data_IF_271304794813
#
_entry.id   IF_271304794813
#
_cell.length_a   1.000
_cell.length_b   1.000
_cell.length_c   1.000
_cell.angle_alpha   90.00
_cell.angle_beta   90.00
_cell.angle_gamma   90.00
#
_symmetry.space_group_name_H-M   'P 1'
#
loop_
_entity.id
_entity.type
_entity.pdbx_description
1 polymer ?
#
# COMPACT_ATOMS: atom_id res chain seq x y z
N UNK A 1 -11.44 2.30 0.60
CA UNK A 1 -10.38 2.58 -0.06
C UNK A 1 -10.11 4.23 0.53
N UNK A 2 -9.10 4.26 0.77
CA UNK A 2 -8.61 5.73 0.81
C UNK A 2 -8.75 6.47 -0.38
N UNK A 3 -9.39 8.09 -0.29
CA UNK A 3 -9.00 8.74 -1.39
C UNK A 3 -8.06 9.23 -1.83
N UNK A 4 -6.89 9.26 -1.06
CA UNK A 4 -5.39 9.41 -1.69
C UNK A 4 -4.81 8.60 -2.71
N UNK A 5 -5.63 7.30 -3.00
CA UNK A 5 -5.22 6.18 -3.39
C UNK A 5 -5.65 6.67 -4.78
N UNK A 6 -4.98 6.53 -6.40
CA UNK A 6 -5.87 6.71 -7.16
C UNK A 6 -6.04 5.39 -7.98
N UNK A 7 -7.02 4.93 -8.52
CA UNK A 7 -7.41 3.72 -8.84
C UNK A 7 -8.23 3.33 -9.98
N UNK A 8 -7.90 2.56 -11.40
CA UNK A 8 -8.60 2.23 -12.13
C UNK A 8 -9.79 1.78 -11.92
N UNK A 9 -10.52 1.19 -12.87
CA UNK A 9 -11.70 0.55 -12.95
C UNK A 9 -11.68 -0.72 -11.97
N UNK A 10 -10.99 -1.37 -12.68
CA UNK A 10 -10.68 -3.11 -12.09
C UNK A 10 -10.41 -2.78 -10.63
N UNK A 11 -9.20 -1.99 -10.46
CA UNK A 11 -8.91 -1.69 -9.26
C UNK A 11 -10.04 -1.51 -8.09
N UNK A 12 -10.57 -0.51 -8.35
CA UNK A 12 -12.23 -0.05 -7.97
C UNK A 12 -13.12 -1.18 -7.64
N UNK A 13 -12.91 -1.49 -8.08
CA UNK A 13 -14.12 -3.04 -7.93
C UNK A 13 -13.51 -4.28 -7.24
N UNK A 14 -12.35 -3.86 -7.24
CA UNK A 14 -11.75 -5.09 -5.93
C UNK A 14 -11.17 -4.11 -4.85
N UNK A 15 -11.67 -3.26 -4.44
CA UNK A 15 -11.14 -1.77 -3.56
C UNK A 15 -11.03 -2.80 -2.05
N UNK A 16 -12.01 -3.67 -2.02
CA UNK A 16 -12.34 -4.07 -0.84
C UNK A 16 -11.23 -5.53 -0.20
N UNK A 17 -11.03 -5.89 -1.29
CA UNK A 17 -9.81 -6.91 -1.37
C UNK A 17 -8.55 -6.52 -1.21
N UNK A 18 -8.25 -5.46 -1.71
CA UNK A 18 -6.66 -4.96 -1.66
C UNK A 18 -6.66 -3.60 -0.84
N UNK A 19 -7.85 -3.59 0.18
CA UNK A 19 -7.49 -2.89 1.54
C UNK A 19 -7.40 -3.77 2.72
N UNK A 20 -7.91 -5.43 2.48
CA UNK A 20 -7.45 -6.48 3.39
C UNK A 20 -6.01 -6.98 3.50
N UNK A 21 -5.78 -6.46 2.06
CA UNK A 21 -4.27 -6.72 1.51
C UNK A 21 -3.69 -6.16 2.46
N UNK A 22 -3.16 -5.46 1.71
CA UNK A 22 -2.38 -4.00 2.12
C UNK A 22 -2.93 -3.63 3.60
N UNK A 23 -3.71 -4.16 4.53
CA UNK A 23 -3.55 -4.04 6.13
C UNK A 23 -2.89 -5.10 6.76
N UNK A 24 -2.91 -6.45 6.14
CA UNK A 24 -1.83 -7.47 6.58
C UNK A 24 -0.43 -7.23 5.99
N UNK A 25 0.21 -6.10 4.95
CA UNK A 25 1.67 -5.92 4.93
C UNK A 25 1.98 -5.15 5.88
N UNK A 26 3.05 -5.05 6.91
CA UNK A 26 3.43 -4.52 7.72
C UNK A 26 4.99 -3.50 7.88
N UNK A 27 5.23 -2.27 7.60
CA UNK A 27 6.19 -1.61 7.98
C UNK A 27 6.60 -1.85 9.71
N UNK A 28 8.32 -2.64 9.53
CA UNK A 28 8.69 -3.39 10.69
C UNK A 28 9.41 -2.31 11.45
N UNK A 29 9.94 -0.95 10.58
CA UNK A 29 10.45 -0.03 12.03
C UNK A 29 9.35 0.58 12.77
N UNK A 30 7.70 0.55 11.67
CA UNK A 30 6.35 2.00 12.62
C UNK A 30 5.87 1.00 13.20
N UNK A 31 5.63 -0.56 12.77
CA UNK A 31 4.39 -1.15 13.23
C UNK A 31 3.53 -1.50 13.08
N UNK A 32 3.08 -0.34 11.35
CA UNK A 32 1.60 -0.34 11.02
C UNK A 32 1.47 -0.49 9.73
N UNK A 33 0.62 -0.89 9.39
CA UNK A 33 0.03 -1.44 7.98
C UNK A 33 0.46 0.15 7.22
N UNK A 34 0.79 -0.70 5.70
CA UNK A 34 1.10 0.09 5.12
C UNK A 34 -0.10 1.15 4.21
N UNK A 35 -1.31 0.04 4.13
CA UNK A 35 -2.49 1.15 4.01
C UNK A 35 -2.46 2.29 5.20
N UNK A 36 -2.75 2.14 6.58
CA UNK A 36 -2.86 3.36 7.15
C UNK A 36 -1.78 3.84 7.33
N UNK A 37 -0.39 3.83 6.93
CA UNK A 37 0.33 4.50 7.02
C UNK A 37 0.29 5.77 5.37
N UNK A 38 -0.09 5.07 4.62
CA UNK A 38 -0.35 5.92 3.29
C UNK A 38 1.10 5.94 2.58
N UNK A 39 1.39 4.52 2.54
CA UNK A 39 2.71 4.60 1.57
C UNK A 39 2.00 4.04 0.45
N UNK A 40 0.98 3.82 0.04
CA UNK A 40 0.40 3.48 -1.35
C UNK A 40 -0.17 4.58 -2.22
N UNK A 41 -0.41 5.26 -3.29
CA UNK A 41 -0.12 6.01 -4.36
C UNK A 41 -1.43 5.83 -5.19
N UNK A 42 -0.93 4.75 -5.92
CA UNK A 42 -1.90 4.42 -7.23
C UNK A 42 -2.06 2.52 -7.19
N UNK A 43 -3.19 2.34 -7.75
CA UNK A 43 -3.07 0.59 -8.23
C UNK A 43 -3.94 0.80 -9.47
N UNK A 44 -3.27 -0.14 -10.35
CA UNK A 44 -3.87 -0.44 -11.66
C UNK A 44 -3.85 -2.01 -11.89
N UNK A 45 -4.93 -2.57 -12.67
CA UNK A 45 -5.55 -3.93 -12.64
C UNK A 45 -5.36 -3.71 -13.90
N UNK A 46 -4.80 -4.69 -14.96
CA UNK A 46 -5.07 -4.47 -16.52
C UNK A 46 -6.14 -5.73 -16.84
N UNK A 47 -6.52 -6.17 -18.17
CA UNK A 47 -7.60 -6.50 -18.58
C UNK A 47 -7.27 -8.17 -18.54
N UNK A 48 -5.98 -8.28 -18.43
CA UNK A 48 -5.19 -9.42 -17.90
C UNK A 48 -4.95 -10.09 -16.18
N UNK A 49 -5.25 -9.32 -15.76
CA UNK A 49 -5.19 -9.06 -14.73
C UNK A 49 -3.88 -8.83 -13.84
N UNK A 50 -2.94 -8.42 -14.04
CA UNK A 50 -1.71 -7.64 -14.24
C UNK A 50 -1.92 -6.18 -13.32
N UNK A 51 -1.56 -6.75 -12.17
CA UNK A 51 -1.79 -5.37 -10.79
C UNK A 51 -0.34 -5.05 -10.82
N UNK A 52 -0.50 -3.49 -11.02
CA UNK A 52 0.37 -2.37 -10.38
C UNK A 52 0.54 -1.70 -9.29
N UNK A 53 1.14 -1.76 -8.72
CA UNK A 53 1.25 -1.30 -7.25
C UNK A 53 2.58 0.27 -7.39
N UNK A 54 2.25 1.30 -7.22
CA UNK A 54 2.60 2.43 -7.48
C UNK A 54 3.34 2.92 -5.84
N UNK A 55 3.91 2.61 -4.85
CA UNK A 55 4.17 3.14 -3.39
C UNK A 55 5.57 4.02 -3.09
N UNK A 56 5.58 4.32 -1.92
CA UNK A 56 7.07 4.73 -1.54
C UNK A 56 7.16 4.09 0.40
N UNK A 57 8.20 4.39 0.46
CA UNK A 57 8.62 3.87 2.12
C UNK A 57 8.93 5.14 2.95
N UNK A 58 8.36 5.40 4.09
CA UNK A 58 9.02 6.54 5.05
C UNK A 58 10.65 7.13 5.27
N UNK A 59 11.42 5.99 4.84
CA UNK A 59 12.89 5.95 5.01
C UNK A 59 13.48 5.63 3.53
N UNK A 60 14.14 6.12 2.98
CA UNK A 60 14.88 5.39 1.85
C UNK A 60 16.14 4.20 2.47
N UNK A 61 16.39 4.48 3.59
CA UNK A 61 17.42 3.63 4.16
C UNK A 61 16.78 2.47 4.98
N UNK A 62 15.11 2.25 4.61
CA UNK A 62 14.58 0.85 5.18
C UNK A 62 14.98 -0.29 4.64
N UNK A 63 15.32 -1.50 5.82
CA UNK A 63 15.70 -2.49 5.15
C UNK A 63 14.27 -3.30 3.90
N UNK A 64 13.09 -2.54 4.72
CA UNK A 64 11.79 -3.60 4.29
C UNK A 64 11.91 -3.32 2.58
N UNK A 65 12.44 -2.22 2.67
CA UNK A 65 12.81 -2.13 0.63
C UNK A 65 13.10 -2.71 -0.09
N UNK A 66 13.51 -4.46 0.52
CA UNK A 66 14.43 -5.61 0.16
C UNK A 66 12.95 -6.72 0.11
N UNK A 67 12.42 -6.33 0.84
CA UNK A 67 11.18 -7.59 1.04
C UNK A 67 9.62 -7.52 0.94
N UNK A 68 9.65 -6.19 1.32
CA UNK A 68 8.13 -5.58 1.37
C UNK A 68 7.61 -5.94 -0.06
N UNK A 69 8.16 -5.50 -1.11
CA UNK A 69 7.54 -5.64 -2.15
C UNK A 69 7.41 -6.74 -2.38
N UNK A 70 8.32 -8.21 -2.29
CA UNK A 70 8.00 -9.31 -2.33
C UNK A 70 6.62 -9.96 -1.80
N UNK A 71 6.53 -9.68 -0.54
CA UNK A 71 5.68 -9.63 0.15
C UNK A 71 4.75 -9.54 -0.20
N UNK A 72 4.34 -8.27 -0.51
CA UNK A 72 3.14 -7.31 -1.15
C UNK A 72 2.69 -8.17 -2.47
N UNK A 73 3.55 -8.29 -3.46
CA UNK A 73 3.27 -9.07 -4.71
C UNK A 73 2.72 -10.79 -4.31
N UNK A 74 3.09 -11.46 -3.52
CA UNK A 74 2.76 -12.33 -2.94
C UNK A 74 1.43 -13.09 -2.29
N UNK A 75 0.98 -11.33 -1.57
CA UNK A 75 -0.41 -11.47 -0.90
C UNK A 75 -1.49 -10.86 -1.91
N UNK A 76 -1.17 -10.41 -2.80
CA UNK A 76 -1.96 -8.97 -3.96
C UNK A 76 -2.45 -10.83 -4.80
N UNK A 77 -1.54 -11.78 -5.05
CA UNK A 77 -2.20 -12.59 -6.04
C UNK A 77 -3.02 -13.62 -5.45
N UNK A 78 -3.24 -14.07 -4.00
CA UNK A 78 -4.08 -14.09 -3.61
C UNK A 78 -5.35 -13.54 -3.73
N UNK A 79 -5.59 -12.73 -4.56
CA UNK A 79 -7.05 -12.03 -4.69
C UNK A 79 -7.48 -12.55 -5.94
N UNK A 80 -8.61 -13.04 -6.06
CA UNK A 80 -9.57 -13.75 -7.21
C UNK A 80 -9.26 -12.58 -7.89
N UNK A 81 -9.23 -12.40 -9.41
CA UNK A 81 -8.74 -11.24 -10.22
C UNK A 81 -7.17 -11.01 -10.49
N UNK A 82 -6.53 -11.55 -9.88
CA UNK A 82 -5.18 -10.82 -9.96
C UNK A 82 -4.74 -11.93 -10.02
N UNK A 83 -3.65 -12.14 -11.41
CA UNK A 83 -2.93 -13.55 -11.95
C UNK A 83 -1.50 -13.07 -11.47
N UNK A 84 -1.14 -11.87 -11.44
CA UNK A 84 0.54 -11.25 -11.00
C UNK A 84 0.57 -9.80 -10.72
N UNK A 85 1.47 -9.57 -9.97
CA UNK A 85 1.72 -8.27 -9.51
C UNK A 85 3.00 -7.81 -9.70
N UNK A 86 3.34 -6.46 -9.47
CA UNK A 86 4.40 -5.93 -9.62
C UNK A 86 4.40 -4.26 -8.59
N UNK A 87 5.43 -4.22 -8.20
CA UNK A 87 5.09 -3.38 -7.07
C UNK A 87 6.69 -2.18 -7.26
N UNK A 88 6.08 -0.93 -7.67
CA UNK A 88 7.30 -0.06 -8.07
C UNK A 88 7.17 1.15 -6.97
N UNK A 89 8.51 1.26 -6.68
CA UNK A 89 8.99 2.11 -5.41
C UNK A 89 8.79 3.33 -6.14
N UNK A 90 8.83 4.48 -5.45
CA UNK A 90 8.73 5.85 -6.10
C UNK A 90 9.14 7.08 -4.66
N UNK A 91 10.03 7.62 -4.83
CA UNK A 91 10.62 9.06 -4.02
C UNK A 91 9.72 10.48 -3.86
N UNK A 92 8.80 10.66 -4.96
CA UNK A 92 8.56 11.70 -5.40
C UNK A 92 6.97 11.16 -6.08
N UNK A 93 5.84 12.03 -5.32
CA UNK A 93 6.19 12.74 -3.91
C UNK A 93 6.76 12.13 -2.45
N UNK A 94 7.28 12.80 -1.92
CA UNK A 94 7.92 11.96 -0.42
C UNK A 94 7.00 11.74 0.30
N UNK A 95 6.89 10.93 1.55
CA UNK A 95 5.96 10.33 2.14
C UNK A 95 6.39 11.40 2.91
N UNK A 96 4.76 11.98 3.71
CA UNK A 96 4.73 12.51 5.57
C UNK A 96 3.96 12.30 6.48
N UNK A 97 4.10 12.28 7.12
CA UNK A 97 3.06 12.16 8.58
C UNK A 97 1.95 12.27 8.54
N UNK A 98 1.44 13.21 7.79
CA UNK A 98 0.38 13.57 7.46
C UNK A 98 -0.43 12.63 6.28
N UNK A 99 0.11 11.72 5.74
CA UNK A 99 -0.33 10.57 4.86
C UNK A 99 -0.94 9.39 6.18
N UNK A 100 -0.23 9.51 7.29
CA UNK A 100 -1.07 8.30 8.09
C UNK A 100 -1.95 8.71 8.67
N UNK A 101 -3.41 7.85 8.53
CA UNK A 101 -4.61 7.62 8.92
C UNK A 101 -5.20 7.99 10.46
N UNK A 102 -6.22 8.44 10.37
CA UNK A 102 -6.46 8.85 11.98
C UNK A 102 -6.27 7.70 12.75
N UNK A 103 -7.07 6.31 12.43
CA UNK A 103 -6.75 5.02 12.82
C UNK A 103 -5.51 4.84 13.26
N UNK A 104 -4.17 4.65 12.45
CA UNK A 104 -3.44 4.74 12.48
C UNK A 104 -2.47 5.73 13.46
N UNK A 105 -2.53 7.04 13.61
CA UNK A 105 -2.00 7.65 14.46
C UNK A 105 -2.54 7.48 15.73
N UNK A 106 -3.56 7.17 15.93
CA UNK A 106 -4.10 6.62 17.06
C UNK A 106 -3.55 5.54 17.66
N UNK A 107 -3.30 4.25 16.92
CA UNK A 107 -2.65 3.46 17.05
C UNK A 107 -1.34 3.07 17.51
N UNK A 108 -0.54 4.26 17.23
CA UNK A 108 0.73 4.79 17.29
C UNK A 108 0.86 5.92 18.57
N UNK A 109 -0.15 6.59 19.16
CA UNK A 109 -0.29 7.16 20.29
C UNK A 109 0.12 8.56 19.39
N UNK A 110 0.01 9.09 18.26
CA UNK A 110 0.20 10.40 17.98
C UNK A 110 -1.26 10.96 17.95
N UNK A 111 -1.09 12.88 17.88
CA UNK A 111 -2.30 13.36 18.45
C UNK A 111 -3.06 13.18 16.55
N UNK A 112 -4.32 13.35 16.47
CA UNK A 112 -5.16 12.69 15.13
C UNK A 112 -5.17 14.22 14.81
N UNK A 113 -4.38 15.19 14.98
CA UNK A 113 -4.34 16.88 14.41
C UNK A 113 -4.17 16.82 13.22
#
# INVERSE_FOLDING_TARGET
MREDIVLNDRATALANELVAVLETIYDPEIELDIYNLGLVYEINIDEVGFCKVIMTFTDSGCSCADTMPGELVTALKTIDGIEDAQVEIVWSPAWKMTRISRLGRITLGISPK
#
